data_IF_413097024741
#
_entry.id   IF_413097024741
#
_cell.length_a   1.000
_cell.length_b   1.000
_cell.length_c   1.000
_cell.angle_alpha   90.00
_cell.angle_beta   90.00
_cell.angle_gamma   90.00
#
_symmetry.space_group_name_H-M   'P 1'
#
loop_
_entity.id
_entity.type
_entity.pdbx_description
1 polymer ?
#
# COMPACT_ATOMS: atom_id res chain seq x y z
N UNK A 1 -11.97 -15.70 -20.53
CA UNK A 1 -11.96 -14.55 -19.96
C UNK A 1 -10.97 -13.66 -20.03
N UNK A 2 -9.90 -14.09 -18.85
CA UNK A 2 -9.01 -12.98 -18.55
C UNK A 2 -8.12 -12.75 -20.16
N UNK A 3 -7.87 -13.11 -21.42
CA UNK A 3 -7.23 -12.92 -22.33
C UNK A 3 -8.43 -11.72 -22.97
N UNK A 4 -9.65 -12.17 -22.63
CA UNK A 4 -10.89 -10.91 -23.50
C UNK A 4 -10.63 -9.43 -23.00
N UNK A 5 -10.95 -10.00 -21.53
CA UNK A 5 -10.37 -8.47 -20.59
C UNK A 5 -9.29 -7.73 -20.88
N UNK A 6 -7.86 -8.80 -21.11
CA UNK A 6 -6.42 -7.65 -21.52
C UNK A 6 -6.69 -7.46 -23.03
N UNK A 7 -7.34 -7.82 -24.26
CA UNK A 7 -7.68 -7.27 -25.18
C UNK A 7 -8.44 -6.46 -25.32
N UNK A 8 -9.37 -5.78 -24.66
CA UNK A 8 -10.88 -5.32 -24.20
C UNK A 8 -11.85 -5.49 -25.32
N UNK A 9 -11.67 -6.93 -25.57
CA UNK A 9 -12.90 -7.60 -25.89
C UNK A 9 -14.40 -7.88 -24.79
N UNK A 10 -15.03 -6.26 -24.31
CA UNK A 10 -16.08 -6.65 -23.98
C UNK A 10 -17.08 -7.65 -24.37
N UNK A 11 -17.63 -7.82 -25.17
CA UNK A 11 -18.88 -8.43 -25.61
C UNK A 11 -18.56 -9.45 -25.63
N UNK A 12 -17.01 -10.37 -25.80
CA UNK A 12 -16.26 -11.77 -25.63
C UNK A 12 -16.40 -11.86 -24.16
N UNK A 13 -16.17 -11.05 -23.28
CA UNK A 13 -16.21 -11.05 -22.09
C UNK A 13 -17.27 -11.24 -21.40
N UNK A 14 -18.68 -10.58 -21.92
CA UNK A 14 -19.93 -10.75 -21.30
C UNK A 14 -20.41 -12.17 -21.43
N UNK A 15 -19.99 -12.37 -22.74
CA UNK A 15 -20.88 -13.74 -23.21
C UNK A 15 -19.91 -15.36 -22.60
N UNK A 16 -18.72 -14.67 -22.24
CA UNK A 16 -17.97 -15.98 -21.66
C UNK A 16 -18.29 -16.13 -20.37
N UNK A 17 -18.71 -15.09 -19.30
CA UNK A 17 -19.27 -14.56 -17.89
C UNK A 17 -20.49 -15.13 -18.07
N UNK A 18 -21.36 -15.35 -18.91
CA UNK A 18 -22.80 -16.43 -18.85
C UNK A 18 -22.53 -17.96 -18.87
N UNK A 19 -21.30 -18.32 -19.39
CA UNK A 19 -21.19 -19.06 -19.60
C UNK A 19 -20.53 -19.91 -17.87
N UNK A 20 -21.39 -20.63 -17.45
CA UNK A 20 -20.87 -21.10 -15.88
C UNK A 20 -19.76 -21.95 -15.61
N UNK A 21 -18.28 -22.33 -16.34
CA UNK A 21 -17.81 -23.54 -16.91
C UNK A 21 -16.48 -22.42 -17.75
N UNK A 22 -16.46 -21.13 -17.61
CA UNK A 22 -15.66 -20.79 -18.37
C UNK A 22 -14.35 -19.97 -17.59
N UNK A 23 -13.70 -20.59 -18.47
CA UNK A 23 -12.10 -20.47 -17.74
C UNK A 23 -11.81 -18.76 -17.49
N UNK A 24 -11.44 -18.62 -16.08
CA UNK A 24 -11.29 -17.20 -15.33
C UNK A 24 -9.57 -17.00 -15.12
N UNK A 25 -8.88 -18.14 -15.21
CA UNK A 25 -7.28 -18.05 -15.11
C UNK A 25 -6.61 -17.73 -16.49
N UNK A 26 -5.50 -16.55 -16.11
CA UNK A 26 -4.64 -16.70 -17.35
C UNK A 26 -3.01 -17.02 -17.10
N UNK A 27 -1.87 -16.26 -17.27
CA UNK A 27 -0.95 -16.74 -17.16
C UNK A 27 -0.60 -16.49 -15.63
N UNK A 28 0.21 -17.46 -15.23
CA UNK A 28 1.07 -16.93 -13.91
C UNK A 28 0.22 -16.58 -12.86
N UNK A 29 -1.04 -17.78 -12.88
CA UNK A 29 -1.91 -18.18 -12.03
C UNK A 29 -3.32 -17.11 -11.82
N UNK A 30 -3.19 -15.63 -12.82
CA UNK A 30 -3.79 -14.33 -12.74
C UNK A 30 -5.08 -14.50 -13.05
N UNK A 31 -6.34 -14.44 -12.44
CA UNK A 31 -7.54 -14.61 -12.84
C UNK A 31 -7.90 -12.85 -13.63
N UNK A 32 -9.44 -13.47 -14.03
CA UNK A 32 -9.85 -12.12 -14.22
C UNK A 32 -10.01 -10.64 -13.56
N UNK A 33 -10.32 -11.03 -12.84
CA UNK A 33 -10.26 -9.76 -11.98
C UNK A 33 -8.57 -8.88 -12.01
N UNK A 34 -7.77 -9.59 -12.20
CA UNK A 34 -6.34 -9.17 -11.79
C UNK A 34 -6.21 -8.58 -13.81
N UNK A 35 -7.06 -8.85 -14.40
CA UNK A 35 -6.86 -8.33 -14.95
C UNK A 35 -7.57 -6.65 -15.82
N UNK A 36 -9.18 -7.11 -14.91
CA UNK A 36 -9.75 -5.74 -14.52
C UNK A 36 -9.29 -5.12 -14.09
N UNK A 37 -8.68 -4.89 -12.83
CA UNK A 37 -7.37 -4.35 -12.35
C UNK A 37 -6.67 -3.62 -13.41
N UNK A 38 -5.21 -4.41 -13.96
CA UNK A 38 -4.26 -3.96 -14.80
C UNK A 38 -5.06 -3.26 -15.74
N UNK A 39 -5.96 -3.12 -16.42
CA UNK A 39 -6.94 -2.63 -16.97
C UNK A 39 -7.12 -1.29 -16.76
N UNK A 40 -7.50 -1.18 -15.53
CA UNK A 40 -8.48 0.21 -14.61
C UNK A 40 -9.99 -0.17 -14.61
N UNK A 41 -10.61 -0.90 -14.89
CA UNK A 41 -11.86 -0.99 -15.76
C UNK A 41 -12.66 -1.52 -14.35
N UNK A 42 -13.31 -0.72 -14.12
CA UNK A 42 -14.51 -0.51 -12.42
C UNK A 42 -15.49 -1.35 -12.99
N UNK A 43 -16.27 -1.43 -14.70
CA UNK A 43 -17.38 -1.55 -14.69
C UNK A 43 -17.01 -3.30 -15.28
N UNK A 44 -16.01 -3.93 -15.72
CA UNK A 44 -15.72 -5.22 -15.51
C UNK A 44 -15.21 -5.41 -14.62
N UNK A 45 -14.58 -5.26 -13.44
CA UNK A 45 -14.51 -5.93 -11.94
C UNK A 45 -16.10 -5.90 -11.40
N UNK A 46 -17.14 -4.95 -11.74
CA UNK A 46 -18.38 -4.71 -10.98
C UNK A 46 -18.69 -6.30 -11.42
N UNK A 47 -18.99 -6.46 -12.75
CA UNK A 47 -19.39 -7.59 -13.55
C UNK A 47 -19.46 -8.62 -13.14
N UNK A 48 -17.64 -8.68 -12.87
CA UNK A 48 -17.09 -10.19 -12.40
C UNK A 48 -17.25 -10.16 -10.66
N UNK A 49 -17.36 -9.08 -9.81
CA UNK A 49 -17.63 -9.04 -8.31
C UNK A 49 -19.37 -9.99 -8.31
N UNK A 50 -20.23 -9.32 -9.31
CA UNK A 50 -21.67 -9.44 -9.10
C UNK A 50 -21.69 -11.46 -9.40
N UNK A 51 -21.09 -11.55 -10.09
CA UNK A 51 -21.26 -13.14 -11.02
C UNK A 51 -19.97 -13.92 -10.06
N UNK A 52 -19.23 -14.02 -9.71
CA UNK A 52 -17.69 -14.49 -9.07
C UNK A 52 -16.92 -13.92 -7.90
N UNK A 53 -17.45 -13.71 -7.07
CA UNK A 53 -17.15 -12.77 -6.27
C UNK A 53 -15.81 -13.63 -5.67
N UNK A 54 -15.82 -14.87 -5.41
CA UNK A 54 -14.84 -15.78 -4.49
C UNK A 54 -13.68 -15.63 -5.00
N UNK A 55 -13.35 -14.71 -6.71
CA UNK A 55 -12.20 -14.39 -7.51
C UNK A 55 -11.69 -13.29 -6.83
N UNK A 56 -12.04 -12.57 -5.76
CA UNK A 56 -11.37 -11.31 -5.45
C UNK A 56 -10.65 -11.95 -3.90
N UNK A 57 -10.54 -13.37 -3.89
CA UNK A 57 -9.79 -13.66 -2.65
C UNK A 57 -8.38 -14.68 -3.25
N UNK A 58 -8.74 -14.64 -5.00
CA UNK A 58 -8.50 -16.09 -5.26
C UNK A 58 -6.38 -15.05 -5.16
N UNK A 59 -5.90 -15.90 -5.04
CA UNK A 59 -4.08 -15.68 -5.03
C UNK A 59 -3.64 -15.78 -6.70
N UNK A 60 -2.55 -14.78 -7.33
CA UNK A 60 -2.04 -15.62 -8.23
C UNK A 60 -0.67 -16.61 -7.82
N UNK A 61 0.16 -16.89 -8.82
CA UNK A 61 1.30 -17.87 -8.13
C UNK A 61 2.30 -17.19 -7.32
N UNK A 62 2.28 -15.60 -7.47
CA UNK A 62 3.04 -14.59 -6.73
C UNK A 62 2.27 -14.21 -5.64
N UNK A 63 1.60 -15.20 -5.09
CA UNK A 63 0.49 -14.25 -3.50
C UNK A 63 -0.39 -13.41 -3.76
N UNK A 64 -0.02 -12.29 -5.25
CA UNK A 64 -0.99 -11.33 -5.55
C UNK A 64 -2.41 -11.83 -5.46
N UNK A 65 -3.37 -11.35 -4.86
CA UNK A 65 -4.54 -11.02 -4.77
C UNK A 65 -5.16 -9.65 -5.98
N UNK A 66 -6.54 -9.40 -6.37
CA UNK A 66 -6.72 -8.57 -7.40
C UNK A 66 -6.76 -7.04 -6.14
N UNK A 67 -7.18 -7.27 -5.08
CA UNK A 67 -7.14 -5.59 -4.30
C UNK A 67 -5.94 -5.64 -4.02
N UNK A 68 -5.08 -6.23 -3.68
CA UNK A 68 -3.76 -5.84 -2.95
C UNK A 68 -2.85 -5.45 -4.65
N UNK A 69 -3.46 -5.98 -5.72
CA UNK A 69 -3.03 -5.35 -7.26
C UNK A 69 -3.43 -3.97 -7.36
N UNK A 70 -4.87 -3.98 -6.88
CA UNK A 70 -5.27 -2.99 -7.38
C UNK A 70 -4.75 -1.19 -6.72
N UNK A 71 -4.13 -1.64 -5.10
CA UNK A 71 -3.53 -0.89 -4.15
C UNK A 71 -2.05 -0.71 -4.71
N UNK A 72 -1.56 -1.62 -4.84
CA UNK A 72 -0.45 -2.07 -6.32
C UNK A 72 0.02 -1.24 -6.91
N UNK A 73 -0.84 -0.68 -7.89
CA UNK A 73 -1.42 -0.23 -9.31
C UNK A 73 -1.86 1.15 -9.12
N UNK A 74 -2.44 1.34 -7.63
CA UNK A 74 -2.85 3.19 -7.71
C UNK A 74 -4.50 3.12 -8.89
N UNK A 75 -5.43 1.77 -8.46
CA UNK A 75 -6.24 1.43 -9.34
C UNK A 75 -7.26 1.93 -8.36
N UNK A 76 -7.61 3.52 -8.26
CA UNK A 76 -8.68 3.68 -7.47
C UNK A 76 -9.81 3.32 -7.62
N UNK A 77 -10.69 3.87 -8.74
CA UNK A 77 -12.19 3.22 -9.16
C UNK A 77 -12.11 1.83 -8.77
N UNK A 78 -11.12 0.48 -9.24
CA UNK A 78 -11.75 -0.45 -8.94
C UNK A 78 -11.57 -0.94 -7.70
N UNK A 79 -10.68 -0.39 -7.23
CA UNK A 79 -10.41 -0.23 -6.00
C UNK A 79 -11.86 -0.08 -4.78
N UNK A 80 -12.95 0.68 -5.27
CA UNK A 80 -13.73 1.26 -4.55
C UNK A 80 -15.00 -0.14 -5.08
N UNK A 81 -15.03 -0.55 -6.56
CA UNK A 81 -15.72 -1.52 -6.44
C UNK A 81 -15.71 -2.40 -5.68
N UNK A 82 -14.47 -3.05 -5.80
CA UNK A 82 -13.73 -4.73 -4.71
C UNK A 82 -14.83 -4.25 -3.20
N UNK A 83 -14.14 -2.77 -2.53
CA UNK A 83 -14.49 -2.84 -1.37
C UNK A 83 -16.22 -2.28 -1.23
N UNK A 84 -16.91 -1.93 -1.87
CA UNK A 84 -18.10 -1.59 -2.35
C UNK A 84 -18.46 -3.38 -1.83
N UNK A 85 -18.87 -4.24 -2.44
CA UNK A 85 -19.34 -5.02 -2.57
C UNK A 85 -18.46 -6.37 -1.40
N UNK A 86 -16.94 -6.27 -1.21
CA UNK A 86 -16.85 -7.03 -0.10
C UNK A 86 -15.94 -5.92 0.95
N UNK A 87 -15.91 -5.22 1.88
CA UNK A 87 -15.00 -4.47 2.79
C UNK A 87 -14.42 -5.40 3.60
N UNK A 88 -14.34 -6.44 3.45
CA UNK A 88 -13.37 -7.50 4.46
C UNK A 88 -11.95 -7.47 3.42
N UNK A 89 -11.74 -6.96 2.06
CA UNK A 89 -10.54 -7.46 1.53
C UNK A 89 -10.04 -6.03 2.14
N UNK A 90 -10.44 -4.87 2.63
CA UNK A 90 -9.43 -4.21 3.05
C UNK A 90 -8.15 -3.98 3.98
N UNK A 91 -8.96 -5.06 5.03
CA UNK A 91 -8.37 -5.85 6.51
C UNK A 91 -7.35 -6.86 5.96
N UNK A 92 -7.27 -7.30 4.66
CA UNK A 92 -6.43 -8.68 4.47
C UNK A 92 -4.92 -7.55 4.46
N UNK A 93 -3.86 -9.02 4.68
CA UNK A 93 -2.36 -8.67 4.55
C UNK A 93 -1.94 -9.10 3.74
N UNK A 94 -1.05 -9.02 3.06
CA UNK A 94 -0.15 -9.75 2.09
C UNK A 94 0.58 -10.78 2.79
N UNK A 95 1.20 -11.61 1.99
CA UNK A 95 2.13 -12.88 2.38
C UNK A 95 3.34 -11.95 2.73
N UNK A 96 4.11 -11.11 2.85
CA UNK A 96 5.01 -10.31 3.89
C UNK A 96 4.70 -9.49 4.97
N UNK A 97 3.43 -9.83 5.09
CA UNK A 97 2.70 -9.23 6.57
C UNK A 97 2.32 -7.77 6.39
N UNK A 98 2.47 -7.17 5.42
CA UNK A 98 2.38 -5.45 4.90
C UNK A 98 0.14 -5.54 4.79
N UNK A 99 -0.34 -4.70 5.52
CA UNK A 99 -1.41 -4.52 5.24
C UNK A 99 -1.42 -3.48 3.70
N UNK A 100 -2.84 -3.35 2.82
CA UNK A 100 -3.18 -2.28 1.38
C UNK A 100 -2.46 -1.84 1.90
N UNK A 101 -2.70 -0.67 3.13
CA UNK A 101 -2.38 1.13 3.36
C UNK A 101 -0.85 1.39 3.61
N UNK A 102 0.05 0.30 4.16
CA UNK A 102 1.54 -0.08 3.29
C UNK A 102 2.03 -0.26 2.13
N UNK A 103 1.04 -0.61 1.21
CA UNK A 103 1.41 -1.37 0.08
C UNK A 103 0.97 0.36 -0.78
N UNK A 104 -0.06 0.73 -0.58
CA UNK A 104 -0.62 2.50 -1.10
C UNK A 104 0.54 3.58 -0.48
N UNK A 105 1.08 3.20 0.89
CA UNK A 105 2.35 4.53 1.29
C UNK A 105 3.57 4.16 0.33
N UNK A 106 4.02 2.89 -0.16
CA UNK A 106 4.75 2.64 -0.48
C UNK A 106 5.24 2.72 -2.00
N UNK A 107 3.77 2.89 -2.52
CA UNK A 107 3.75 3.70 -4.02
C UNK A 107 3.79 5.41 -3.81
N UNK A 108 2.78 5.66 -2.78
CA UNK A 108 2.59 6.86 -2.73
C UNK A 108 1.21 7.01 -3.31
N UNK A 109 0.10 6.06 -3.30
CA UNK A 109 -0.82 6.27 -3.85
C UNK A 109 -2.06 6.73 -2.89
N UNK A 110 -2.21 8.15 -2.52
CA UNK A 110 -2.80 8.99 -1.46
C UNK A 110 -4.08 8.26 -1.89
N UNK A 111 -4.94 8.56 -3.37
CA UNK A 111 -5.93 8.80 -3.66
C UNK A 111 -6.40 6.99 -2.82
N UNK A 112 -6.11 5.65 -2.96
CA UNK A 112 -6.19 4.68 -2.80
C UNK A 112 -5.79 4.70 -0.99
N UNK A 113 -5.30 5.11 0.07
CA UNK A 113 -5.33 5.32 0.79
C UNK A 113 -6.65 5.93 1.49
N UNK A 114 -6.57 7.03 1.18
CA UNK A 114 -8.52 7.74 1.78
C UNK A 114 -9.69 6.67 1.18
N UNK A 115 -9.99 6.73 -0.27
CA UNK A 115 -10.96 5.39 -0.65
C UNK A 115 -10.96 4.39 0.33
N UNK A 116 -9.54 3.35 0.93
CA UNK A 116 -9.25 2.36 1.84
C UNK A 116 -10.05 2.67 3.15
N UNK A 117 -9.39 3.93 3.21
CA UNK A 117 -10.18 4.52 4.99
C UNK A 117 -11.27 4.77 5.11
N UNK A 118 -11.98 5.47 3.67
CA UNK A 118 -13.54 5.81 3.62
C UNK A 118 -14.18 4.43 3.87
N UNK A 119 -14.11 4.04 3.30
CA UNK A 119 -14.53 2.45 2.98
C UNK A 119 -14.42 1.14 4.60
N UNK A 120 -13.20 1.66 5.20
CA UNK A 120 -12.46 0.70 6.08
C UNK A 120 -11.96 1.42 6.99
N UNK A 121 -12.13 2.46 7.79
CA UNK A 121 -11.61 2.90 8.84
C UNK A 121 -10.70 2.76 9.56
N UNK A 122 -10.86 1.47 10.30
CA UNK A 122 -9.70 0.61 11.27
C UNK A 122 -9.07 -0.20 10.05
N UNK A 123 -8.73 -0.04 8.67
CA UNK A 123 -7.95 -0.93 8.19
C UNK A 123 -6.24 -1.27 8.80
N UNK A 124 -5.47 -2.14 8.65
CA UNK A 124 -4.66 -2.32 9.48
C UNK A 124 -3.51 -1.48 9.45
N UNK A 125 -2.89 -0.63 9.80
CA UNK A 125 -2.05 0.29 9.08
C UNK A 125 -0.40 0.46 9.58
N UNK A 126 0.58 -0.96 9.95
CA UNK A 126 1.66 -1.38 10.02
C UNK A 126 1.31 -2.99 10.09
N UNK A 127 2.66 -3.37 9.54
CA UNK A 127 2.85 -4.49 9.60
C UNK A 127 3.35 -5.52 11.06
N UNK A 128 2.77 -6.54 11.51
CA UNK A 128 2.93 -7.30 12.48
C UNK A 128 3.72 -7.66 12.98
N UNK A 129 4.87 -8.30 12.04
CA UNK A 129 5.83 -8.57 12.43
C UNK A 129 6.80 -7.56 12.25
N UNK A 130 7.37 -6.38 11.72
CA UNK A 130 8.49 -5.44 11.51
C UNK A 130 7.75 -4.44 12.34
N UNK A 131 6.36 -4.28 12.81
CA UNK A 131 6.06 -3.56 13.13
C UNK A 131 5.94 -1.63 12.44
N UNK A 132 6.48 -1.76 11.22
CA UNK A 132 6.55 -0.74 10.21
C UNK A 132 5.18 -0.50 9.97
N UNK A 133 4.85 1.04 10.29
CA UNK A 133 3.57 1.70 9.92
C UNK A 133 4.06 2.16 8.47
N UNK A 134 2.49 2.59 7.95
CA UNK A 134 2.39 3.44 6.51
C UNK A 134 3.30 4.38 7.02
N UNK A 135 3.54 5.21 7.48
CA UNK A 135 4.86 6.73 7.54
C UNK A 135 5.39 5.93 7.41
N UNK A 136 6.35 4.48 8.51
CA UNK A 136 7.92 4.37 7.81
C UNK A 136 8.19 3.44 6.78
N UNK A 137 6.70 3.30 5.91
CA UNK A 137 7.41 2.80 4.84
C UNK A 137 7.18 4.28 3.44
N UNK A 138 6.51 4.93 3.43
CA UNK A 138 6.46 6.29 3.17
C UNK A 138 7.64 7.13 3.10
N UNK A 139 7.96 6.88 3.99
CA UNK A 139 9.45 7.75 4.36
C UNK A 139 10.36 6.87 3.70
N UNK A 140 10.10 5.56 4.16
CA UNK A 140 11.53 4.80 3.19
C UNK A 140 11.72 4.69 1.75
N UNK A 141 10.57 4.81 1.20
CA UNK A 141 10.28 4.93 0.08
C UNK A 141 10.20 6.53 -0.67
N UNK A 142 10.48 7.69 0.20
CA UNK A 142 10.40 9.30 -0.23
C UNK A 142 8.92 9.70 -0.69
N UNK A 143 8.41 8.67 -0.34
CA UNK A 143 6.79 9.39 -0.58
C UNK A 143 6.45 10.82 -0.01
N UNK A 144 7.06 11.51 -0.46
CA UNK A 144 6.44 12.86 0.18
C UNK A 144 5.31 13.64 0.44
N UNK A 145 4.01 13.73 -0.72
CA UNK A 145 2.76 13.64 -0.99
C UNK A 145 2.29 12.47 0.31
N UNK A 146 2.36 11.21 0.15
CA UNK A 146 1.83 10.12 1.04
C UNK A 146 1.98 10.42 2.82
N UNK A 147 3.10 11.15 3.13
CA UNK A 147 4.03 11.68 4.33
C UNK A 147 3.24 12.82 4.60
N UNK A 148 2.64 13.73 3.65
CA UNK A 148 2.10 15.04 4.00
C UNK A 148 0.39 14.68 4.52
N UNK A 149 0.13 13.58 3.35
CA UNK A 149 -1.33 12.72 3.61
C UNK A 149 -1.63 12.21 4.71
N UNK A 150 -0.20 11.83 5.62
CA UNK A 150 -0.98 11.21 7.15
C UNK A 150 -0.38 12.58 8.11
N UNK A 151 0.39 13.45 8.13
CA UNK A 151 0.69 14.12 8.88
C UNK A 151 -1.04 15.23 8.65
N UNK A 152 -1.12 15.69 7.86
CA UNK A 152 -3.01 16.09 7.72
C UNK A 152 -3.88 15.38 7.80
N UNK A 153 -3.79 14.23 8.27
CA UNK A 153 -4.86 13.47 8.75
C UNK A 153 -4.76 13.19 10.22
N UNK A 154 -5.96 13.63 11.09
CA UNK A 154 -6.51 13.35 12.26
C UNK A 154 -6.65 11.95 12.47
N UNK A 155 -6.91 11.15 11.47
CA UNK A 155 -7.26 9.33 12.12
C UNK A 155 -5.52 8.87 12.03
N UNK A 156 -4.95 9.42 11.13
CA UNK A 156 -3.44 8.81 10.86
C UNK A 156 -2.48 9.36 12.08
N UNK A 157 -2.87 10.79 12.92
CA UNK A 157 -1.72 11.52 13.57
C UNK A 157 -1.26 10.56 14.55
N UNK A 158 -2.06 9.04 14.83
CA UNK A 158 -1.52 8.32 16.54
C UNK A 158 -0.21 7.83 15.93
N UNK A 159 0.02 7.77 14.43
CA UNK A 159 1.58 7.11 13.74
C UNK A 159 2.75 8.00 13.39
N UNK A 160 2.32 9.07 14.22
CA UNK A 160 3.68 9.95 14.00
C UNK A 160 4.74 9.50 14.68
N UNK A 161 4.87 8.78 15.90
CA UNK A 161 5.98 8.68 16.72
C UNK A 161 6.11 7.19 17.11
N UNK A 162 4.97 6.35 16.05
CA UNK A 162 4.75 5.30 16.22
C UNK A 162 6.35 4.94 16.04
N UNK A 163 6.85 3.35 17.30
CA UNK A 163 8.32 2.87 16.67
C UNK A 163 7.89 1.86 16.26
N UNK A 164 8.69 1.29 15.06
CA UNK A 164 8.74 0.08 14.89
C UNK A 164 9.42 -1.45 15.96
N UNK A 165 9.73 -2.51 15.04
CA UNK A 165 10.27 -3.60 16.31
C UNK A 165 11.49 -2.88 16.60
N UNK A 166 12.22 -2.40 16.22
CA UNK A 166 13.96 -1.83 16.18
C UNK A 166 13.31 -0.09 17.10
N UNK A 167 12.42 0.06 17.42
CA UNK A 167 12.64 1.43 18.11
C UNK A 167 12.47 2.42 17.57
N UNK A 168 12.59 2.28 16.42
CA UNK A 168 12.77 3.18 14.80
C UNK A 168 11.00 3.87 15.04
N UNK A 169 11.56 5.63 14.72
CA UNK A 169 10.41 6.47 14.31
C UNK A 169 10.35 6.36 12.91
N UNK A 170 9.58 7.07 12.34
CA UNK A 170 9.84 7.57 10.64
C UNK A 170 10.88 8.73 10.82
N UNK A 171 11.38 9.18 11.61
CA UNK A 171 11.84 10.03 11.99
C UNK A 171 13.84 9.84 11.75
N UNK A 172 13.37 8.54 12.69
CA UNK A 172 14.95 8.26 12.89
C UNK A 172 15.06 7.33 11.14
N UNK A 173 13.93 6.67 10.21
CA UNK A 173 14.26 6.39 9.04
C UNK A 173 15.16 7.32 8.36
N UNK A 174 14.41 8.53 8.51
CA UNK A 174 14.51 9.48 7.72
C UNK A 174 16.02 10.37 7.84
N UNK A 175 16.33 9.93 8.98
CA UNK A 175 17.98 10.21 9.45
C UNK A 175 18.71 9.32 9.18
N UNK A 176 18.67 8.39 9.09
CA UNK A 176 19.59 6.82 8.93
C UNK A 176 19.77 7.04 7.36
N UNK A 177 18.67 7.69 6.56
CA UNK A 177 18.47 8.13 4.98
C UNK A 177 19.46 9.21 4.54
N UNK A 178 20.25 10.17 5.71
CA UNK A 178 20.71 11.58 4.93
C UNK A 178 19.09 11.95 3.98
N UNK A 179 18.04 12.03 4.43
CA UNK A 179 17.29 12.63 3.51
C UNK A 179 16.80 14.12 4.51
N UNK A 180 17.55 15.02 3.96
CA UNK A 180 17.25 16.33 4.76
C UNK A 180 15.64 16.96 4.38
N UNK A 181 15.45 16.87 3.10
CA UNK A 181 13.93 17.00 2.83
C UNK A 181 12.79 16.28 3.77
N UNK A 182 12.83 15.18 3.51
CA UNK A 182 11.95 14.13 4.45
C UNK A 182 12.45 14.41 6.21
N UNK A 183 13.21 15.41 6.49
CA UNK A 183 13.37 15.08 7.84
C UNK A 183 12.90 16.42 8.20
N UNK A 184 12.97 17.63 7.25
CA UNK A 184 12.51 18.57 7.32
C UNK A 184 10.80 18.76 7.25
N UNK A 185 10.51 17.68 6.16
CA UNK A 185 8.93 17.62 6.34
C UNK A 185 8.20 17.05 7.87
N UNK A 186 8.69 15.94 7.74
CA UNK A 186 8.49 15.44 9.14
C UNK A 186 8.28 17.12 10.87
N UNK A 187 9.83 17.75 10.08
CA UNK A 187 10.24 17.99 11.89
C UNK A 187 9.45 19.27 11.47
N UNK A 188 8.75 19.91 10.54
CA UNK A 188 7.82 21.36 11.13
C UNK A 188 6.30 20.65 11.21
N UNK A 189 5.89 19.64 11.43
CA UNK A 189 4.54 19.53 11.87
C UNK A 189 5.04 18.93 13.76
N UNK A 190 4.29 19.93 14.83
CA UNK A 190 4.03 20.00 15.82
C UNK A 190 4.48 18.43 16.97
N UNK A 191 3.83 17.47 16.38
CA UNK A 191 3.61 16.43 16.83
C UNK A 191 4.22 15.28 16.74
N UNK A 192 5.59 15.41 15.95
CA UNK A 192 6.62 14.94 15.87
C UNK A 192 7.83 14.83 17.19
N UNK A 193 7.91 13.66 17.89
CA UNK A 193 8.68 13.80 19.28
C UNK A 193 10.46 13.65 19.04
N UNK A 194 11.51 14.56 18.67
CA UNK A 194 12.29 13.86 18.25
C UNK A 194 13.58 13.82 19.25
N UNK A 195 12.35 13.59 20.85
CA UNK A 195 13.46 13.09 21.95
C UNK A 195 13.27 11.20 22.12
N UNK A 196 12.34 10.66 21.26
CA UNK A 196 12.08 9.37 21.39
C UNK A 196 13.41 8.49 20.88
N UNK A 197 13.94 7.57 22.03
CA UNK A 197 14.70 6.77 21.83
C UNK A 197 15.19 5.33 21.03
N UNK A 198 15.35 4.89 20.19
CA UNK A 198 15.71 3.28 19.40
C UNK A 198 15.97 2.41 20.38
N UNK A 199 15.45 1.51 20.18
CA UNK A 199 16.13 -0.03 21.34
C UNK A 199 17.61 0.36 21.55
N UNK A 200 18.74 0.51 20.57
CA UNK A 200 19.83 0.76 20.70
C UNK A 200 20.21 2.18 21.68
N UNK A 201 19.15 2.64 21.76
CA UNK A 201 19.95 4.52 22.84
C UNK A 201 19.38 5.75 21.88
N UNK A 202 19.66 5.33 20.70
CA UNK A 202 20.09 5.99 19.56
C UNK A 202 18.64 7.41 19.56
N UNK A 203 19.10 8.78 19.47
CA UNK A 203 18.24 9.28 18.55
C UNK A 203 18.20 9.73 17.40
N UNK A 204 17.18 10.08 17.08
CA UNK A 204 17.34 10.89 15.08
C UNK A 204 18.23 11.44 15.19
N UNK A 205 18.68 12.52 15.85
CA UNK A 205 19.59 13.96 15.79
C UNK A 205 21.03 13.40 15.92
N UNK A 206 21.88 12.38 16.61
CA UNK A 206 22.45 11.15 16.89
C UNK A 206 22.93 10.45 15.54
N UNK A 207 21.86 10.10 14.67
CA UNK A 207 21.90 9.01 13.53
C UNK A 207 22.30 10.58 12.56
N UNK A 208 21.94 11.79 12.15
CA UNK A 208 22.14 12.49 11.30
C UNK A 208 23.42 12.88 11.20
N UNK A 209 24.06 13.03 12.78
CA UNK A 209 25.37 13.63 12.27
C UNK A 209 26.76 12.36 11.90
N UNK A 210 26.15 10.86 12.99
CA UNK A 210 26.61 9.90 12.07
C UNK A 210 27.01 9.79 10.91
N UNK A 211 25.65 10.12 10.10
CA UNK A 211 25.39 9.66 8.50
C UNK A 211 25.93 10.94 8.24
N UNK A 212 26.46 12.30 8.67
CA UNK A 212 27.18 13.34 7.80
C UNK A 212 28.73 12.94 7.87
N UNK A 213 28.84 12.08 9.15
CA UNK A 213 30.39 12.02 9.26
C UNK A 213 30.94 10.71 8.51
N UNK A 214 29.90 9.94 8.06
CA UNK A 214 30.67 8.94 6.83
C UNK A 214 30.61 9.25 5.33
N UNK A 215 32.62 9.47 4.74
CA UNK A 215 32.21 9.90 3.49
C UNK A 215 31.50 9.32 2.40
N UNK A 216 30.85 9.93 1.18
CA UNK A 216 30.15 9.08 0.65
C UNK A 216 31.33 7.92 -0.06
N UNK A 217 30.94 6.66 -0.23
CA UNK A 217 31.89 5.57 -1.22
C UNK A 217 31.13 5.61 -2.35
N UNK A 218 31.74 6.83 -3.18
CA UNK A 218 31.59 6.50 -4.70
C UNK A 218 32.04 8.01 -4.79
N UNK A 219 33.54 7.16 -5.05
CA UNK A 219 34.91 7.54 -5.83
C UNK A 219 35.69 6.81 -6.29
N UNK A 220 35.96 5.87 -6.45
CA UNK A 220 36.20 4.65 -6.97
C UNK A 220 35.88 3.77 -8.01
#
# INVERSE_FOLDING_TARGET
MFIAVMRNFTDVFEKLLEISDSAHVGPLGQNVLHAAVTKGNPDIAKRIMEARPWLAREAADNNSIPTNRAAFEGKIEVLTVLLEYDRSLGYLTLSNGNPLLNTAAGQGHVGVARELLDHCPDAPYYNKTTGLTCLHVAVSNDRKEFVQFILGSQQLRMLVNMQDQYGQTALHLAARKCNAKMVTALLLHQAIDVTVFTKNGNLASRLLSEASQKPKASDL
#
